data_IF_868147560751
#
_entry.id   IF_868147560751
#
_cell.length_a   1.000
_cell.length_b   1.000
_cell.length_c   1.000
_cell.angle_alpha   90.00
_cell.angle_beta   90.00
_cell.angle_gamma   90.00
#
_symmetry.space_group_name_H-M   'P 1'
#
loop_
_entity.id
_entity.type
_entity.pdbx_description
1 polymer ?
#
# COMPACT_ATOMS: atom_id res chain seq x y z
N UNK A 1 -5.64 -1.33 -0.15
CA UNK A 1 -5.19 -2.71 -0.63
C UNK A 1 -6.30 -3.78 -1.12
N UNK A 2 -7.02 -3.74 -0.60
CA UNK A 2 -8.07 -4.50 -0.72
C UNK A 2 -9.17 -4.33 -2.37
N UNK A 3 -9.58 -2.65 -2.49
CA UNK A 3 -10.35 -2.16 -3.19
C UNK A 3 -8.96 -2.67 -4.85
N UNK A 4 -7.92 -1.97 -4.31
CA UNK A 4 -6.62 -2.12 -5.62
C UNK A 4 -6.58 -3.69 -5.81
N UNK A 5 -6.69 -5.01 -4.94
CA UNK A 5 -6.24 -6.02 -5.84
C UNK A 5 -7.83 -6.53 -6.19
N UNK A 6 -8.87 -6.18 -6.23
CA UNK A 6 -10.21 -6.14 -6.89
C UNK A 6 -9.95 -5.77 -8.41
N UNK A 7 -9.82 -4.30 -8.40
CA UNK A 7 -9.31 -3.60 -9.85
C UNK A 7 -7.82 -4.36 -10.37
N UNK A 8 -7.30 -4.91 -10.11
CA UNK A 8 -6.27 -5.65 -10.67
C UNK A 8 -6.91 -6.70 -11.14
N UNK A 9 -7.64 -7.50 -11.22
CA UNK A 9 -8.86 -8.82 -11.90
C UNK A 9 -9.02 -7.82 -13.24
N UNK A 10 -9.11 -6.76 -13.23
CA UNK A 10 -9.58 -6.54 -14.79
C UNK A 10 -7.87 -6.04 -15.55
N UNK A 11 -7.36 -6.29 -15.14
CA UNK A 11 -5.75 -5.72 -15.76
C UNK A 11 -5.05 -6.88 -16.13
N UNK A 12 -4.16 -6.62 -17.55
CA UNK A 12 -3.16 -7.92 -17.84
C UNK A 12 -2.82 -8.42 -17.04
N UNK A 13 -2.00 -10.15 -17.32
CA UNK A 13 -1.71 -10.67 -15.89
C UNK A 13 0.09 -10.21 -15.60
N UNK A 14 -0.07 -10.25 -14.40
CA UNK A 14 0.78 -9.66 -13.54
C UNK A 14 1.56 -11.20 -12.64
N UNK A 15 2.66 -10.66 -12.07
CA UNK A 15 3.30 -11.18 -11.18
C UNK A 15 3.11 -10.76 -9.78
N UNK A 16 2.47 -11.35 -8.71
CA UNK A 16 2.02 -10.15 -7.38
C UNK A 16 2.67 -11.01 -6.22
N UNK A 17 3.03 -10.06 -5.28
CA UNK A 17 3.81 -10.59 -4.16
C UNK A 17 3.06 -9.85 -3.19
N UNK A 18 2.58 -10.70 -2.37
CA UNK A 18 1.67 -10.09 -0.95
C UNK A 18 1.72 -10.51 0.07
N UNK A 19 1.81 -9.65 1.31
CA UNK A 19 1.83 -10.74 2.64
C UNK A 19 0.15 -10.51 3.41
N UNK A 20 -0.94 -9.81 2.93
CA UNK A 20 -1.89 -9.22 2.68
C UNK A 20 -2.94 -10.57 2.60
N UNK A 21 -3.48 -11.46 3.54
CA UNK A 21 -4.85 -12.14 3.21
C UNK A 21 -5.67 -11.76 2.45
N UNK A 22 -6.19 -10.28 3.04
CA UNK A 22 -6.76 -9.93 2.11
C UNK A 22 -6.98 -9.50 0.49
N UNK A 23 -5.85 -9.03 0.38
CA UNK A 23 -5.45 -8.60 -1.25
C UNK A 23 -5.42 -9.71 -1.64
N UNK A 24 -4.98 -11.57 -1.16
CA UNK A 24 -4.68 -13.13 -1.71
C UNK A 24 -6.09 -13.62 -2.36
N UNK A 25 -6.72 -13.52 -1.29
CA UNK A 25 -8.33 -13.81 -1.41
C UNK A 25 -9.14 -12.86 -2.59
N UNK A 26 -8.71 -11.80 -3.03
CA UNK A 26 -9.89 -10.91 -3.53
C UNK A 26 -8.74 -11.48 -5.50
N UNK A 27 -7.75 -11.41 -5.32
CA UNK A 27 -6.81 -11.56 -6.43
C UNK A 27 -7.32 -12.62 -7.10
N UNK A 28 -7.58 -12.93 -8.93
CA UNK A 28 -8.08 -13.55 -9.16
C UNK A 28 -6.58 -14.83 -9.78
N UNK A 29 -6.76 -15.64 -9.29
CA UNK A 29 -5.34 -16.41 -9.45
C UNK A 29 -5.27 -17.48 -11.11
N UNK A 30 -6.47 -17.72 -11.22
CA UNK A 30 -6.34 -18.06 -12.53
C UNK A 30 -5.53 -16.84 -13.69
N UNK A 31 -5.95 -15.48 -13.71
CA UNK A 31 -5.60 -14.83 -14.50
C UNK A 31 -3.91 -13.89 -13.77
N UNK A 32 -3.25 -14.18 -12.90
CA UNK A 32 -2.30 -13.85 -12.08
C UNK A 32 -1.89 -14.51 -11.73
N UNK A 33 0.02 -14.28 -11.24
CA UNK A 33 0.90 -15.31 -10.48
C UNK A 33 0.49 -14.64 -9.43
N UNK A 34 0.21 -15.28 -8.03
CA UNK A 34 -0.42 -14.44 -6.98
C UNK A 34 0.80 -15.02 -5.88
N UNK A 35 1.63 -14.77 -5.40
CA UNK A 35 2.90 -15.42 -4.47
C UNK A 35 1.80 -14.94 -3.01
N UNK A 36 1.39 -15.39 -1.97
CA UNK A 36 1.64 -14.96 -0.53
C UNK A 36 3.26 -15.24 0.06
N UNK A 37 3.63 -13.91 1.14
CA UNK A 37 5.02 -14.34 1.18
C UNK A 37 5.17 -15.49 2.59
N UNK A 38 4.37 -15.83 2.80
CA UNK A 38 3.86 -16.55 4.32
C UNK A 38 4.59 -16.10 5.92
N UNK A 39 4.93 -16.38 6.37
CA UNK A 39 4.62 -15.66 7.91
C UNK A 39 3.96 -15.74 8.86
N UNK A 40 4.27 -14.80 10.25
CA UNK A 40 3.18 -14.76 11.24
C UNK A 40 1.91 -14.19 10.60
N UNK A 41 0.76 -15.03 10.77
CA UNK A 41 -0.51 -14.00 10.92
C UNK A 41 -0.64 -12.92 11.76
N UNK A 42 -1.00 -11.35 11.86
CA UNK A 42 -1.79 -10.35 12.14
C UNK A 42 -2.86 -10.40 12.22
N UNK A 43 -3.77 -10.67 13.25
CA UNK A 43 -5.09 -10.86 12.88
C UNK A 43 -5.80 -9.26 12.28
N UNK A 44 -5.51 -7.82 12.98
CA UNK A 44 -5.86 -7.14 13.33
C UNK A 44 -5.41 -6.14 11.63
N UNK A 45 -5.26 -6.77 11.38
CA UNK A 45 -4.98 -6.37 9.59
C UNK A 45 -4.58 -7.41 8.33
N UNK A 46 -5.15 -8.57 9.08
CA UNK A 46 -4.87 -10.00 8.01
C UNK A 46 -4.16 -10.16 7.54
N UNK A 47 -2.46 -9.65 8.07
CA UNK A 47 -1.19 -9.57 6.99
C UNK A 47 -0.59 -10.55 7.76
N UNK A 48 0.64 -10.82 6.99
CA UNK A 48 1.71 -12.11 7.23
C UNK A 48 3.28 -10.90 7.42
N UNK A 49 3.60 -11.19 8.53
CA UNK A 49 5.31 -10.30 9.18
C UNK A 49 5.69 -11.68 9.49
N UNK A 50 7.24 -10.84 10.28
CA UNK A 50 8.15 -11.59 10.54
C UNK A 50 9.30 -12.01 10.06
N UNK A 51 10.48 -12.58 9.86
CA UNK A 51 11.46 -13.08 9.16
C UNK A 51 11.05 -14.05 7.71
N UNK A 52 10.45 -14.79 8.11
CA UNK A 52 10.00 -15.44 6.86
C UNK A 52 9.16 -14.87 5.53
N UNK A 53 8.51 -13.53 6.29
CA UNK A 53 7.56 -12.69 5.25
C UNK A 53 8.63 -11.81 4.55
N UNK A 54 9.80 -11.28 5.69
CA UNK A 54 10.92 -9.99 5.25
C UNK A 54 11.55 -11.38 4.02
N UNK A 55 12.21 -12.11 4.00
CA UNK A 55 13.11 -12.92 3.51
C UNK A 55 12.17 -13.43 2.01
N UNK A 56 10.97 -13.75 2.04
CA UNK A 56 10.25 -14.02 0.85
C UNK A 56 9.99 -12.65 0.05
N UNK A 57 10.08 -11.20 0.50
CA UNK A 57 10.05 -9.89 -0.14
C UNK A 57 11.23 -9.43 -0.64
N UNK A 58 12.46 -10.40 0.28
CA UNK A 58 13.68 -10.17 0.00
C UNK A 58 14.35 -11.10 -1.58
N UNK A 59 13.79 -11.45 -1.69
CA UNK A 59 14.21 -12.56 -2.65
C UNK A 59 13.08 -12.28 -4.12
N UNK A 60 12.31 -11.36 -4.44
CA UNK A 60 12.17 -10.96 -5.41
C UNK A 60 12.14 -9.17 -5.77
N UNK A 61 12.54 -8.97 -6.92
CA UNK A 61 12.22 -7.44 -7.42
C UNK A 61 11.04 -7.06 -8.15
N UNK A 62 10.65 -5.95 -7.62
CA UNK A 62 9.17 -5.35 -8.17
C UNK A 62 9.71 -3.99 -8.80
N UNK A 63 8.56 -3.98 -9.98
CA UNK A 63 8.71 -2.53 -10.70
C UNK A 63 7.67 -1.88 -10.30
N UNK A 64 6.61 -2.12 -8.82
CA UNK A 64 5.75 -1.44 -8.62
C UNK A 64 5.66 -2.12 -6.87
N UNK A 65 5.54 -1.16 -5.81
CA UNK A 65 5.04 -1.46 -4.72
C UNK A 65 3.91 -0.66 -4.29
N UNK A 66 2.92 -0.89 -3.68
CA UNK A 66 1.65 -0.49 -3.18
C UNK A 66 1.66 -0.71 -1.51
N UNK A 67 1.97 0.48 -0.85
CA UNK A 67 1.94 0.47 0.68
C UNK A 67 0.80 1.20 1.33
N UNK A 68 0.27 0.25 1.98
CA UNK A 68 -0.95 1.11 3.03
C UNK A 68 0.00 1.72 4.18
N UNK A 69 -0.38 2.69 4.86
CA UNK A 69 -0.19 3.37 6.04
C UNK A 69 -0.98 3.17 6.91
N UNK A 70 -1.08 3.48 8.18
CA UNK A 70 -1.27 4.46 9.21
C UNK A 70 -1.58 5.92 9.87
N UNK A 71 -0.68 6.49 9.19
CA UNK A 71 -1.04 7.88 8.61
C UNK A 71 0.21 8.74 8.29
N UNK A 72 0.13 9.87 7.93
CA UNK A 72 1.08 10.54 7.63
C UNK A 72 1.10 12.33 8.52
N UNK A 73 0.18 12.15 9.23
CA UNK A 73 0.38 13.94 9.54
C UNK A 73 1.55 14.19 9.99
N UNK A 74 2.54 15.29 10.06
CA UNK A 74 3.20 15.87 10.64
C UNK A 74 4.67 14.68 10.65
N UNK A 75 4.64 14.10 9.71
CA UNK A 75 5.90 12.73 9.77
C UNK A 75 6.53 13.19 8.70
N UNK A 76 7.47 12.83 8.52
CA UNK A 76 8.96 12.96 7.07
C UNK A 76 8.75 11.65 5.82
N UNK A 77 7.45 11.27 5.95
CA UNK A 77 7.14 10.10 5.36
C UNK A 77 5.78 8.87 5.87
N UNK A 78 5.58 8.62 5.18
CA UNK A 78 4.27 7.31 5.95
C UNK A 78 4.58 6.39 6.85
N UNK A 79 3.76 6.35 7.57
CA UNK A 79 4.09 5.81 8.99
C UNK A 79 3.47 4.08 9.18
N UNK A 80 3.72 3.53 9.89
CA UNK A 80 2.77 2.28 11.12
C UNK A 80 3.08 2.69 12.28
N UNK A 81 1.76 1.90 12.91
CA UNK A 81 2.13 1.65 14.45
C UNK A 81 2.64 -0.06 15.04
N UNK A 82 3.02 -0.68 14.04
CA UNK A 82 3.34 -2.25 14.17
C UNK A 82 4.52 -2.08 13.70
N UNK A 83 5.38 -2.19 14.70
CA UNK A 83 7.41 -2.86 14.26
C UNK A 83 7.12 -4.00 13.63
N UNK A 84 6.30 -4.87 13.85
CA UNK A 84 6.54 -5.94 12.59
C UNK A 84 6.15 -5.88 11.54
N UNK A 85 5.33 -5.07 11.17
CA UNK A 85 4.82 -4.50 9.83
C UNK A 85 5.87 -3.80 9.31
N UNK A 86 6.62 -3.13 10.11
CA UNK A 86 7.84 -2.02 9.79
C UNK A 86 8.63 -2.68 9.16
N UNK A 87 9.05 -3.86 9.10
CA UNK A 87 10.58 -4.47 8.78
C UNK A 87 9.95 -4.92 7.36
N UNK A 88 8.76 -5.42 6.99
CA UNK A 88 8.34 -6.06 5.60
C UNK A 88 8.02 -5.01 4.98
N UNK A 89 7.66 -3.97 5.50
CA UNK A 89 7.19 -2.43 4.30
C UNK A 89 8.47 -2.07 4.12
N UNK A 90 9.52 -1.55 4.41
CA UNK A 90 10.97 -1.48 4.55
C UNK A 90 11.84 -2.29 3.84
N UNK A 91 11.69 -3.87 4.08
CA UNK A 91 11.72 -4.45 2.71
C UNK A 91 11.16 -4.79 1.51
N UNK A 92 9.68 -4.29 1.39
CA UNK A 92 9.13 -4.00 0.47
C UNK A 92 9.68 -2.71 -0.28
N UNK A 93 9.66 -1.23 0.02
CA UNK A 93 10.70 -0.44 -0.41
C UNK A 93 11.62 -0.79 -1.33
N UNK A 94 12.65 -1.14 -0.40
CA UNK A 94 13.73 -1.85 -0.35
C UNK A 94 14.10 -2.63 -2.22
N UNK A 95 12.80 -3.26 -2.35
CA UNK A 95 13.18 -4.19 -3.18
C UNK A 95 11.81 -4.23 -4.35
N UNK A 96 11.38 -2.98 -4.74
CA UNK A 96 10.79 -2.40 -5.87
C UNK A 96 11.65 -0.70 -6.14
N UNK A 97 11.35 -0.66 -7.63
CA UNK A 97 10.97 0.29 -8.24
C UNK A 97 10.98 2.00 -8.26
N UNK A 98 9.19 1.57 -8.19
CA UNK A 98 8.76 3.06 -7.60
C UNK A 98 8.28 2.39 -6.52
N UNK A 99 7.05 3.28 -5.91
CA UNK A 99 6.88 3.31 -4.56
C UNK A 99 5.56 4.12 -4.65
N UNK A 100 4.21 3.98 -4.47
CA UNK A 100 3.19 4.30 -4.22
C UNK A 100 2.35 3.99 -2.67
N UNK A 101 2.06 5.18 -2.11
CA UNK A 101 1.09 5.03 -0.81
C UNK A 101 -0.15 5.34 -0.90
N UNK A 102 -0.87 3.85 -0.86
CA UNK A 102 -2.21 4.31 -0.66
C UNK A 102 -2.83 4.47 0.68
N UNK A 103 -3.08 5.48 0.81
CA UNK A 103 -3.96 6.28 1.83
C UNK A 103 -5.51 6.96 1.69
N UNK A 104 -6.56 6.67 2.42
CA UNK A 104 -7.14 7.47 2.48
C UNK A 104 -7.37 8.43 3.29
N UNK A 105 -8.49 9.73 3.29
CA UNK A 105 -8.04 11.07 3.45
C UNK A 105 -8.16 11.13 4.81
N UNK A 106 -8.57 10.50 5.65
CA UNK A 106 -8.42 10.24 6.97
C UNK A 106 -6.67 9.98 7.51
N UNK A 107 -6.51 9.25 6.85
CA UNK A 107 -4.80 9.26 7.13
C UNK A 107 -4.00 10.45 6.84
N UNK A 108 -4.31 11.57 6.57
CA UNK A 108 -3.34 13.02 6.39
C UNK A 108 -3.83 13.06 7.58
N UNK A 109 -4.99 13.24 8.61
CA UNK A 109 -5.04 13.79 9.85
C UNK A 109 -4.52 12.76 11.00
N UNK A 110 -4.04 11.45 10.72
CA UNK A 110 -3.49 10.51 11.75
C UNK A 110 -1.84 10.24 11.59
N UNK A 111 -1.32 9.54 12.09
CA UNK A 111 0.52 9.26 12.46
C UNK A 111 0.16 7.92 13.16
N UNK A 112 1.47 6.61 12.54
CA UNK A 112 1.94 6.12 13.40
C UNK A 112 3.15 6.30 14.13
N UNK A 113 4.10 5.22 15.07
CA UNK A 113 4.98 5.20 15.53
C UNK A 113 5.89 5.48 15.12
N UNK A 114 6.09 4.64 13.53
CA UNK A 114 7.41 4.41 13.16
C UNK A 114 7.29 5.12 11.52
N UNK A 115 8.05 5.49 10.99
CA UNK A 115 8.38 5.94 9.97
C UNK A 115 8.57 4.69 8.82
N UNK A 116 8.21 3.97 7.90
CA UNK A 116 8.54 3.43 7.16
C UNK A 116 9.04 4.11 6.05
N UNK A 117 9.62 4.75 5.35
CA UNK A 117 10.65 5.33 4.67
C UNK A 117 10.42 6.92 4.50
N UNK A 118 11.33 7.35 3.52
CA UNK A 118 10.75 9.07 3.96
C UNK A 118 10.18 9.66 2.46
N UNK A 119 9.93 10.72 2.46
CA UNK A 119 9.37 11.57 0.72
C UNK A 119 9.52 11.27 0.15
N UNK A 120 10.95 11.12 -0.09
CA UNK A 120 11.70 11.10 -1.20
C UNK A 120 12.15 9.65 -1.87
N UNK A 121 11.57 8.88 -1.17
CA UNK A 121 11.58 7.34 -1.41
C UNK A 121 10.36 6.83 -1.92
N UNK A 122 9.32 7.80 -1.98
CA UNK A 122 8.50 7.12 -2.72
C UNK A 122 8.02 8.03 -4.05
N UNK A 123 7.43 7.44 -4.74
CA UNK A 123 6.76 8.31 -6.10
C UNK A 123 5.45 8.85 -6.03
N UNK A 124 4.60 8.52 -5.06
CA UNK A 124 3.22 9.17 -4.73
C UNK A 124 2.55 8.63 -4.06
N UNK A 125 1.57 9.48 -3.63
CA UNK A 125 0.28 8.95 -3.13
C UNK A 125 -1.12 8.99 -3.76
N UNK A 126 -1.21 7.56 -3.37
CA UNK A 126 -2.80 7.77 -3.90
C UNK A 126 -4.02 7.72 -3.15
N UNK A 127 -4.95 8.73 -3.00
CA UNK A 127 -6.12 8.57 -2.20
C UNK A 127 -7.63 8.94 -2.91
N UNK A 128 -8.43 8.74 -1.93
CA UNK A 128 -9.73 9.13 -2.57
C UNK A 128 -10.26 10.71 -2.49
N UNK A 129 -11.22 10.88 -3.14
CA UNK A 129 -11.91 12.42 -3.50
C UNK A 129 -11.93 13.30 -2.18
N UNK A 130 -12.08 12.80 -0.99
CA UNK A 130 -12.27 13.44 0.02
C UNK A 130 -11.08 14.56 0.93
N UNK A 131 -10.04 14.35 0.40
CA UNK A 131 -8.93 14.96 0.36
C UNK A 131 -9.21 16.71 0.39
N UNK A 132 -8.74 17.16 2.03
CA UNK A 132 -9.04 18.64 1.81
C UNK A 132 -8.21 19.45 0.80
N UNK A 133 -8.49 20.44 0.13
CA UNK A 133 -7.32 21.41 -0.46
C UNK A 133 -6.45 21.76 0.66
N UNK A 134 -6.09 22.38 1.81
CA UNK A 134 -5.50 22.35 2.40
C UNK A 134 -4.17 21.54 2.84
N UNK A 135 -5.04 20.11 2.80
CA UNK A 135 -3.90 18.99 3.18
C UNK A 135 -3.17 18.38 1.68
N UNK A 136 -3.70 18.22 0.32
CA UNK A 136 -3.16 18.70 -0.66
C UNK A 136 -2.60 19.61 -0.71
N UNK A 137 -2.45 21.05 -0.77
CA UNK A 137 -1.47 21.79 -0.97
C UNK A 137 -0.35 21.64 -0.32
N UNK A 138 -0.25 20.90 1.69
CA UNK A 138 0.55 20.95 2.01
C UNK A 138 1.70 20.11 1.92
N UNK A 139 0.77 18.41 1.61
CA UNK A 139 1.95 17.70 1.00
C UNK A 139 2.26 16.92 -0.35
N UNK A 140 1.81 17.87 -1.20
CA UNK A 140 1.92 17.81 -2.72
C UNK A 140 3.55 18.60 -2.83
N UNK A 141 3.68 19.30 -2.22
CA UNK A 141 5.05 19.97 -2.39
C UNK A 141 6.24 18.91 -2.03
N UNK A 142 5.83 17.62 -1.29
CA UNK A 142 6.79 16.59 -0.78
C UNK A 142 6.95 15.68 -1.51
N UNK A 143 5.94 15.20 -2.21
CA UNK A 143 5.27 13.85 -3.16
C UNK A 143 4.21 14.49 -3.94
N UNK A 144 3.94 13.73 -5.24
CA UNK A 144 2.82 13.78 -6.09
C UNK A 144 1.74 13.14 -5.49
N UNK A 145 0.78 13.61 -5.77
CA UNK A 145 -0.56 12.95 -5.08
C UNK A 145 -1.86 13.10 -6.44
N UNK A 146 -2.30 11.79 -5.95
CA UNK A 146 -3.26 11.58 -7.35
C UNK A 146 -4.65 10.76 -5.84
N UNK A 147 -6.03 12.12 -6.63
CA UNK A 147 -6.93 12.03 -6.21
C UNK A 147 -7.59 10.61 -7.27
N UNK A 148 -8.08 9.31 -6.57
CA UNK A 148 -8.97 8.45 -6.97
C UNK A 148 -10.10 9.27 -7.34
N UNK A 149 -10.96 9.42 -8.74
CA UNK A 149 -12.34 9.77 -8.75
C UNK A 149 -13.21 8.74 -8.27
N UNK A 150 -14.08 9.31 -8.01
CA UNK A 150 -15.34 8.25 -7.73
C UNK A 150 -15.79 7.92 -8.90
N UNK A 151 -15.83 6.83 -9.81
CA UNK A 151 -16.33 6.61 -11.04
C UNK A 151 -18.20 6.17 -10.80
N UNK A 152 -18.98 7.41 -10.99
CA UNK A 152 -20.09 7.04 -10.48
C UNK A 152 -20.83 6.05 -11.81
N UNK A 153 -20.99 4.54 -10.70
CA UNK A 153 -21.58 3.31 -10.95
C UNK A 153 -22.77 3.94 -11.29
N UNK A 154 -23.10 4.44 -12.78
CA UNK A 154 -24.35 3.95 -13.03
C UNK A 154 -25.04 2.52 -12.62
N UNK A 155 -25.87 2.79 -11.14
CA UNK A 155 -27.10 1.73 -11.31
C UNK A 155 -27.75 1.76 -12.54
N UNK A 156 -27.64 0.86 -13.70
CA UNK A 156 -28.42 0.70 -15.04
C UNK A 156 -28.53 -0.44 -15.06
N UNK A 157 -29.53 -1.18 -14.35
CA UNK A 157 -30.47 -1.70 -14.47
C UNK A 157 -31.49 -1.60 -15.01
#
# INVERSE_FOLDING_TARGET
>A
MHELAKLLNDYRPLDIVTNSLLAWESLDAERHNVFLTGGKKREKNRSLTGSWCVQAIESVHADICFLGTSGILDRKGPTTHSYQELEAKKAMVRQSERIYVLADSDKFRESGFHTMCLWEEIDGIITDGSLSAKAYEHYEKNVPIWMAQEDEYEENR
#
